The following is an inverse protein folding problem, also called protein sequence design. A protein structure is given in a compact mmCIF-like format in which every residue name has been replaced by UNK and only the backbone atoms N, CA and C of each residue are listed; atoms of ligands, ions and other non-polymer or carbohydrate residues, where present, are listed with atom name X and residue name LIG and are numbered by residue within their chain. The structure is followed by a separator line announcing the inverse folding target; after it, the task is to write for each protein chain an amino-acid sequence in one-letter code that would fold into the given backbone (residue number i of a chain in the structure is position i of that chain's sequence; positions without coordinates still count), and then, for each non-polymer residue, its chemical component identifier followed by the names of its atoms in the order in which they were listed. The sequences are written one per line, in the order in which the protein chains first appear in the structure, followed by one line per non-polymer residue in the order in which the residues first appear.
data_IF_803361792792
#
_entry.id   IF_803361792792
#
_cell.length_a   1.000
_cell.length_b   1.000
_cell.length_c   1.000
_cell.angle_alpha   90.00
_cell.angle_beta   90.00
_cell.angle_gamma   90.00
#
_symmetry.space_group_name_H-M   'P 1'
#
loop_
_entity.id
_entity.type
_entity.pdbx_description
1 polymer ?
#
# COMPACT_ATOMS: atom_id res chain seq x y z
N UNK A 1 28.25 1.40 -14.47
CA UNK A 1 26.82 0.65 -14.63
C UNK A 1 25.42 1.64 -15.26
N UNK A 2 25.62 2.07 -16.71
CA UNK A 2 24.27 3.07 -17.19
C UNK A 2 23.30 1.99 -16.62
N UNK A 3 22.41 2.48 -15.74
CA UNK A 3 20.87 1.85 -15.63
C UNK A 3 20.38 2.91 -16.74
N UNK A 4 20.34 1.85 -17.93
CA UNK A 4 19.37 2.77 -18.56
C UNK A 4 17.80 1.98 -18.19
N UNK A 5 16.96 3.27 -18.33
CA UNK A 5 15.53 3.12 -18.08
C UNK A 5 15.09 2.02 -19.43
N UNK A 6 14.57 0.71 -19.37
CA UNK A 6 14.57 0.50 -20.47
C UNK A 6 12.39 0.96 -20.94
N UNK A 7 12.10 0.37 -21.67
CA UNK A 7 10.73 0.60 -21.95
C UNK A 7 10.28 0.02 -21.12
N UNK A 8 10.30 -1.14 -20.78
CA UNK A 8 9.59 -2.40 -20.07
C UNK A 8 9.36 -1.05 -18.49
N UNK A 9 10.86 -0.75 -17.98
CA UNK A 9 10.68 -0.50 -16.72
C UNK A 9 9.52 1.46 -16.91
N UNK A 10 10.08 1.98 -17.28
CA UNK A 10 9.49 3.29 -18.09
C UNK A 10 7.82 2.53 -18.12
N UNK A 11 6.89 1.57 -18.85
CA UNK A 11 6.05 0.88 -18.89
C UNK A 11 5.53 1.03 -17.26
N UNK A 12 6.02 0.33 -16.46
CA UNK A 12 5.81 -0.37 -15.09
C UNK A 12 5.63 1.10 -14.43
N UNK A 13 6.74 1.96 -14.53
CA UNK A 13 6.22 3.46 -13.66
C UNK A 13 5.07 4.39 -14.03
N UNK A 14 4.89 3.92 -15.55
CA UNK A 14 3.81 4.96 -15.92
C UNK A 14 2.47 4.72 -15.63
N UNK A 15 2.22 2.78 -15.45
CA UNK A 15 1.08 2.09 -14.56
C UNK A 15 0.82 2.82 -12.97
N UNK A 16 1.85 3.05 -12.66
CA UNK A 16 2.00 3.27 -11.22
C UNK A 16 1.62 4.63 -11.03
N UNK A 17 1.83 5.86 -11.97
CA UNK A 17 2.00 7.39 -12.08
C UNK A 17 0.12 7.59 -12.51
N UNK A 18 -0.09 8.90 -11.79
CA UNK A 18 -1.60 9.30 -12.36
C UNK A 18 -1.28 9.66 -13.80
N UNK A 19 -2.11 10.58 -14.62
CA UNK A 19 -2.16 10.71 -16.04
C UNK A 19 -0.65 11.69 -16.24
N UNK A 20 -0.94 12.62 -15.25
CA UNK A 20 0.16 13.66 -15.31
C UNK A 20 1.86 12.97 -14.85
N UNK A 21 1.73 11.58 -14.45
CA UNK A 21 3.45 11.10 -14.41
C UNK A 21 3.63 11.35 -13.02
N UNK A 22 2.54 12.05 -12.11
CA UNK A 22 3.26 11.91 -10.81
C UNK A 22 2.87 10.65 -9.71
N UNK A 23 3.49 10.26 -8.56
CA UNK A 23 3.12 9.34 -8.31
C UNK A 23 2.63 9.46 -6.93
N UNK A 24 1.02 9.36 -6.62
CA UNK A 24 0.19 9.20 -5.74
C UNK A 24 -0.46 8.04 -4.69
N UNK A 25 0.78 7.48 -4.51
CA UNK A 25 0.47 5.90 -3.90
C UNK A 25 0.15 5.59 -2.79
N UNK A 26 -0.59 4.64 -2.28
CA UNK A 26 -1.51 4.45 -0.96
C UNK A 26 -0.17 3.55 -0.61
N UNK A 27 0.27 3.40 0.37
CA UNK A 27 1.67 2.95 1.16
C UNK A 27 0.49 1.90 2.66
N UNK A 28 0.00 0.85 2.29
CA UNK A 28 -0.85 -0.23 3.56
C UNK A 28 0.04 -1.32 3.56
N UNK A 29 1.92 -1.30 3.69
CA UNK A 29 2.24 -2.28 3.99
C UNK A 29 2.95 -2.67 5.49
N UNK A 30 1.88 -1.93 6.07
CA UNK A 30 2.59 -1.63 7.73
C UNK A 30 1.86 -3.15 8.15
N UNK A 31 2.91 -3.90 8.88
CA UNK A 31 3.02 -5.12 9.77
C UNK A 31 2.75 -4.85 10.82
N UNK A 32 3.86 -5.05 12.03
CA UNK A 32 3.49 -5.25 13.57
C UNK A 32 3.48 -3.67 14.06
N UNK A 33 3.54 -2.69 13.33
CA UNK A 33 2.52 -1.31 13.24
C UNK A 33 1.28 -0.95 13.08
N UNK A 34 0.75 -1.68 12.28
CA UNK A 34 -0.78 -1.98 12.28
C UNK A 34 -1.22 -2.97 13.04
N UNK A 35 -0.51 -3.96 13.65
CA UNK A 35 -0.83 -4.70 15.11
C UNK A 35 -1.45 -3.66 16.09
N UNK A 36 0.19 -2.94 16.47
CA UNK A 36 0.15 -1.90 17.22
C UNK A 36 -0.88 -0.92 17.53
N UNK A 37 -1.33 -0.18 16.28
CA UNK A 37 -2.29 0.30 16.07
C UNK A 37 -3.47 -0.14 16.40
N UNK A 38 -4.19 -1.49 15.68
CA UNK A 38 -5.44 -2.12 16.72
C UNK A 38 -5.43 -2.46 17.75
N UNK A 39 -4.45 -2.50 18.67
CA UNK A 39 -4.32 -3.00 20.11
C UNK A 39 -4.35 -1.71 20.84
N UNK A 40 -3.88 -0.89 20.63
CA UNK A 40 -4.54 0.79 20.86
C UNK A 40 -5.30 1.10 20.65
N UNK A 41 -6.55 0.55 19.50
CA UNK A 41 -7.78 1.38 19.63
C UNK A 41 -9.02 0.16 19.64
N UNK A 42 -8.62 -0.33 20.80
CA UNK A 42 -9.22 -1.52 21.58
C UNK A 42 -9.71 -2.98 21.26
N UNK A 43 -8.75 -3.41 20.10
CA UNK A 43 -8.53 -4.89 20.12
C UNK A 43 -7.33 -5.31 20.20
N UNK A 44 -7.16 -5.49 21.76
CA UNK A 44 -5.89 -6.17 22.58
C UNK A 44 -5.23 -7.07 22.03
N UNK A 45 -5.86 -8.47 20.90
CA UNK A 45 -5.33 -9.53 20.63
C UNK A 45 -5.34 -9.57 19.01
N UNK A 46 -5.37 -8.66 18.03
CA UNK A 46 -5.77 -8.68 16.80
C UNK A 46 -5.29 -9.84 16.07
N UNK A 47 -6.15 -10.42 15.60
CA UNK A 47 -5.66 -11.61 14.64
C UNK A 47 -4.96 -11.52 13.26
N UNK A 48 -4.65 -12.50 12.08
CA UNK A 48 -4.36 -12.22 11.07
C UNK A 48 -5.76 -11.66 10.16
N UNK A 49 -6.75 -12.23 10.31
CA UNK A 49 -8.01 -11.55 9.70
C UNK A 49 -8.43 -10.14 9.78
N UNK A 50 -8.28 -10.29 11.39
CA UNK A 50 -8.01 -8.71 11.81
C UNK A 50 -7.63 -7.98 10.54
N UNK A 51 -6.16 -8.10 10.79
CA UNK A 51 -5.33 -6.83 9.95
C UNK A 51 -5.44 -7.52 8.35
N UNK A 52 -5.79 -8.45 7.72
CA UNK A 52 -6.19 -8.59 6.34
C UNK A 52 -7.72 -7.45 6.50
N UNK A 53 -8.82 -7.90 7.43
CA UNK A 53 -9.97 -6.76 7.03
C UNK A 53 -9.72 -5.50 6.95
N UNK A 54 -8.58 -5.69 7.79
CA UNK A 54 -8.64 -3.50 7.96
C UNK A 54 -7.86 -3.08 6.32
N UNK A 55 -6.65 -4.06 6.16
CA UNK A 55 -6.01 -3.22 4.77
C UNK A 55 -6.98 -3.64 3.84
N UNK A 56 -7.61 -4.51 3.84
CA UNK A 56 -8.85 -4.81 2.27
C UNK A 56 -9.77 -3.18 2.38
N UNK A 57 -10.32 -3.19 3.60
CA UNK A 57 -11.35 -2.24 4.09
C UNK A 57 -10.84 -0.64 3.61
N UNK A 58 -9.23 -0.70 3.81
CA UNK A 58 -8.64 1.01 3.57
C UNK A 58 -8.58 0.61 2.49
N UNK A 59 -7.79 -0.44 1.46
CA UNK A 59 -7.73 -0.73 -0.56
C UNK A 59 -9.29 -0.47 -0.74
N UNK A 60 -10.13 -0.76 -0.37
CA UNK A 60 -11.03 -0.67 -1.17
C UNK A 60 -12.16 0.78 -0.94
N UNK A 61 -11.60 1.60 -0.03
CA UNK A 61 -12.02 2.64 0.16
C UNK A 61 -11.08 3.91 -0.04
N UNK A 62 -9.76 3.64 -0.36
CA UNK A 62 -9.13 4.92 -1.03
C UNK A 62 -7.88 4.28 -2.42
N UNK A 63 -7.99 3.26 -2.93
CA UNK A 63 -7.57 2.79 -4.51
C UNK A 63 -8.64 2.68 -5.56
N UNK A 64 -8.27 4.19 -5.63
CA UNK A 64 -9.31 4.44 -7.20
C UNK A 64 -9.12 3.43 -8.62
#
# INVERSE_FOLDING_TARGET
MNQSMTLGKIRGLSQLATARGWFSILACDQRGNMIRMLQQAGNPNPTYEDIVKVKLDIVGALSP
#
